data_IF_705281071486
#
_entry.id   IF_705281071486
#
_cell.length_a   1.000
_cell.length_b   1.000
_cell.length_c   1.000
_cell.angle_alpha   90.00
_cell.angle_beta   90.00
_cell.angle_gamma   90.00
#
_symmetry.space_group_name_H-M   'P 1'
#
loop_
_entity.id
_entity.type
_entity.pdbx_description
1 polymer ?
#
# COMPACT_ATOMS: atom_id res chain seq x y z
N UNK A 1 49.73 -19.25 9.22
CA UNK A 1 49.14 -18.46 9.97
C UNK A 1 48.16 -17.79 9.27
N UNK A 2 48.13 -17.18 7.81
CA UNK A 2 47.17 -16.46 7.23
C UNK A 2 46.03 -17.35 6.46
N UNK A 3 45.65 -18.48 6.52
CA UNK A 3 44.93 -19.00 6.09
C UNK A 3 43.22 -19.12 6.93
N UNK A 4 43.91 -18.95 8.24
CA UNK A 4 42.44 -18.66 9.22
C UNK A 4 41.76 -17.17 9.59
N UNK A 5 42.85 -16.32 9.08
CA UNK A 5 42.50 -14.85 9.03
C UNK A 5 41.56 -15.05 8.14
N UNK A 6 42.00 -15.45 6.63
CA UNK A 6 41.01 -15.23 5.59
C UNK A 6 40.03 -15.81 5.87
N UNK A 7 39.85 -16.86 6.26
CA UNK A 7 38.54 -17.70 6.32
C UNK A 7 37.50 -16.62 7.50
N UNK A 8 37.90 -15.97 8.32
CA UNK A 8 37.46 -15.44 9.64
C UNK A 8 37.01 -13.89 9.48
N UNK A 9 37.82 -13.52 8.01
CA UNK A 9 37.29 -12.53 7.40
C UNK A 9 36.08 -12.47 6.40
N UNK A 10 36.61 -13.96 5.68
CA UNK A 10 35.09 -14.29 4.44
C UNK A 10 33.87 -14.26 5.52
N UNK A 11 34.20 -15.27 6.57
CA UNK A 11 32.82 -15.33 7.87
C UNK A 11 32.26 -14.34 7.88
N UNK A 12 32.42 -13.27 8.50
CA UNK A 12 32.57 -11.38 9.27
C UNK A 12 31.79 -11.26 7.90
N UNK A 13 32.62 -11.10 6.33
CA UNK A 13 31.42 -10.50 5.69
C UNK A 13 30.47 -10.68 4.78
N UNK A 14 30.44 -12.35 5.39
CA UNK A 14 28.77 -13.20 4.66
C UNK A 14 28.58 -12.80 6.11
N UNK A 15 28.81 -12.96 7.06
CA UNK A 15 27.79 -12.59 8.38
C UNK A 15 26.98 -11.00 8.68
N UNK A 16 27.77 -9.87 8.15
CA UNK A 16 27.51 -8.73 7.83
C UNK A 16 26.44 -8.43 6.45
N UNK A 17 26.84 -9.05 5.69
CA UNK A 17 25.61 -9.26 4.60
C UNK A 17 24.62 -10.03 5.03
N UNK A 18 24.47 -10.75 5.71
CA UNK A 18 23.18 -11.38 6.28
C UNK A 18 22.20 -10.62 7.29
N UNK A 19 23.14 -9.87 8.05
CA UNK A 19 22.48 -8.86 9.38
C UNK A 19 22.12 -7.98 8.42
N UNK A 20 22.52 -7.17 7.78
CA UNK A 20 22.09 -6.21 6.78
C UNK A 20 20.73 -6.27 6.10
N UNK A 21 20.89 -7.56 5.46
CA UNK A 21 20.12 -8.03 4.65
C UNK A 21 18.68 -8.58 5.38
N UNK A 22 18.60 -8.70 6.57
CA UNK A 22 17.54 -8.74 7.82
C UNK A 22 17.23 -7.77 8.68
N UNK A 23 17.93 -6.73 8.62
CA UNK A 23 18.50 -5.38 9.46
C UNK A 23 16.95 -4.93 8.30
N UNK A 24 17.09 -4.31 6.59
CA UNK A 24 16.49 -4.04 6.08
C UNK A 24 15.16 -4.39 5.51
N UNK A 25 14.92 -5.84 5.89
CA UNK A 25 13.38 -6.61 5.87
C UNK A 25 12.78 -6.37 6.90
N UNK A 26 13.21 -6.72 8.29
CA UNK A 26 12.46 -6.07 9.39
C UNK A 26 12.05 -4.73 9.50
N UNK A 27 12.97 -3.54 8.89
CA UNK A 27 12.46 -2.43 8.75
C UNK A 27 11.41 -2.06 7.90
N UNK A 28 11.54 -3.04 6.83
CA UNK A 28 10.22 -2.72 5.97
C UNK A 28 8.94 -2.85 6.30
N UNK A 29 8.93 -4.39 7.04
CA UNK A 29 7.65 -4.81 7.95
C UNK A 29 7.28 -3.93 8.64
N UNK A 30 8.57 -3.20 9.22
CA UNK A 30 7.60 -2.36 10.78
C UNK A 30 7.17 -0.65 10.19
N UNK A 31 8.16 -0.30 8.82
CA UNK A 31 7.79 0.93 8.13
C UNK A 31 6.30 0.12 7.27
N UNK A 32 6.00 -0.48 6.98
CA UNK A 32 4.37 -0.79 6.81
C UNK A 32 3.63 -0.64 7.18
N UNK A 33 4.10 -1.42 8.28
CA UNK A 33 3.13 -1.59 9.54
C UNK A 33 2.67 -0.38 10.47
N UNK A 34 3.63 0.92 10.54
CA UNK A 34 3.79 2.38 10.68
C UNK A 34 2.75 3.27 9.97
N UNK A 35 2.91 2.73 8.29
CA UNK A 35 2.31 3.34 7.60
C UNK A 35 0.77 2.93 7.46
N UNK A 36 0.33 1.59 7.94
CA UNK A 36 -0.68 1.08 8.06
C UNK A 36 -1.86 1.86 9.39
N UNK A 37 -0.58 1.67 10.68
CA UNK A 37 -1.11 2.34 11.85
C UNK A 37 -1.59 3.62 12.06
N UNK A 38 -0.71 4.70 11.33
CA UNK A 38 -1.31 5.94 10.78
C UNK A 38 -2.45 5.93 9.63
N UNK A 39 -2.59 5.02 8.68
CA UNK A 39 -3.70 5.33 7.77
C UNK A 39 -5.05 4.87 8.63
N UNK A 40 -4.79 3.87 9.48
CA UNK A 40 -6.19 3.27 10.50
C UNK A 40 -6.68 4.87 11.39
N UNK A 41 -5.49 5.11 12.34
CA UNK A 41 -5.72 6.24 13.21
C UNK A 41 -6.39 7.24 12.12
N UNK A 42 -5.87 7.93 11.27
CA UNK A 42 -7.05 8.76 10.30
C UNK A 42 -8.37 8.31 9.89
N UNK A 43 -8.58 7.35 9.92
CA UNK A 43 -10.06 6.81 9.14
C UNK A 43 -9.88 6.66 10.65
N UNK A 44 -10.58 5.95 12.15
CA UNK A 44 -10.90 6.27 12.69
C UNK A 44 -10.85 7.67 13.12
N UNK A 45 -10.27 8.61 13.34
CA UNK A 45 -10.35 9.92 13.62
C UNK A 45 -11.46 10.71 12.70
N UNK A 46 -11.51 10.41 11.30
CA UNK A 46 -13.11 11.19 10.80
C UNK A 46 -14.15 10.15 10.62
N UNK A 47 -14.14 8.66 11.28
CA UNK A 47 -15.10 8.30 11.88
C UNK A 47 -15.61 9.13 13.13
N UNK A 48 -14.74 9.01 14.08
CA UNK A 48 -15.25 9.61 15.52
C UNK A 48 -15.39 11.20 15.19
N UNK A 49 -14.76 11.58 14.08
CA UNK A 49 -15.12 13.10 13.76
C UNK A 49 -16.75 13.08 13.26
N UNK A 50 -17.21 12.19 12.46
CA UNK A 50 -18.50 12.34 12.22
C UNK A 50 -19.70 11.81 13.01
N UNK A 51 -19.25 11.01 14.04
CA UNK A 51 -20.06 10.42 14.93
C UNK A 51 -20.39 11.28 16.03
N UNK A 52 -19.68 12.25 16.24
CA UNK A 52 -19.40 13.47 17.34
C UNK A 52 -19.95 14.41 16.55
N UNK A 53 -20.25 14.76 15.59
CA UNK A 53 -21.04 15.70 14.79
C UNK A 53 -22.98 15.25 14.83
N UNK A 54 -22.70 13.78 14.77
CA UNK A 54 -24.17 13.03 14.73
C UNK A 54 -25.01 13.33 15.99
N UNK A 55 -23.88 13.13 16.86
CA UNK A 55 -24.88 12.98 18.35
C UNK A 55 -24.26 14.79 18.74
N UNK A 56 -23.86 15.32 18.48
CA UNK A 56 -24.09 16.96 18.57
C UNK A 56 -25.21 17.21 18.20
N UNK A 57 -25.29 17.03 16.95
CA UNK A 57 -26.42 17.45 15.86
C UNK A 57 -28.06 16.79 16.68
N UNK A 58 -27.46 15.27 17.19
CA UNK A 58 -29.42 14.85 18.15
C UNK A 58 -29.26 15.49 19.24
N UNK A 59 -28.26 16.19 19.94
CA UNK A 59 -28.15 16.76 21.04
C UNK A 59 -28.97 17.92 21.20
N UNK A 60 -28.50 18.47 19.88
CA UNK A 60 -28.77 20.55 19.83
C UNK A 60 -30.51 19.83 19.45
N UNK A 61 -31.06 19.03 18.65
CA UNK A 61 -32.25 19.02 18.40
C UNK A 61 -33.59 18.40 19.54
N UNK A 62 -32.62 17.34 20.22
CA UNK A 62 -33.20 17.11 21.58
C UNK A 62 -33.95 17.97 22.51
N UNK A 63 -32.84 18.86 22.66
CA UNK A 63 -32.35 20.39 23.65
C UNK A 63 -33.98 21.30 23.01
N UNK A 64 -33.95 21.13 21.60
CA UNK A 64 -34.83 22.26 20.86
C UNK A 64 -36.58 21.89 21.24
N UNK A 65 -36.32 20.65 21.18
CA UNK A 65 -37.81 19.96 20.82
C UNK A 65 -38.29 19.71 22.54
N UNK A 66 -37.35 19.59 23.53
CA UNK A 66 -37.32 19.78 25.52
C UNK A 66 -37.99 20.95 25.52
N UNK A 67 -37.93 22.09 24.97
CA UNK A 67 -38.24 23.13 25.52
C UNK A 67 -39.12 23.49 24.79
N UNK A 68 -39.95 22.55 23.71
CA UNK A 68 -41.49 23.02 23.41
C UNK A 68 -42.31 21.74 23.90
N UNK A 69 -41.88 20.97 24.23
CA UNK A 69 -42.92 19.62 24.75
C UNK A 69 -42.18 18.98 25.92
N UNK A 70 -42.58 19.32 27.62
CA UNK A 70 -42.16 18.13 28.73
C UNK A 70 -41.42 16.76 28.53
N UNK A 71 -40.62 16.40 27.42
CA UNK A 71 -40.15 15.14 27.20
C UNK A 71 -39.57 14.61 28.89
N UNK A 72 -39.45 15.38 30.05
CA UNK A 72 -38.86 15.00 31.28
C UNK A 72 -37.07 14.53 31.31
N UNK A 73 -36.49 14.67 32.42
CA UNK A 73 -35.37 13.99 32.69
C UNK A 73 -34.87 12.81 31.97
N UNK A 74 -35.79 11.88 32.60
CA UNK A 74 -35.78 10.83 31.67
C UNK A 74 -35.61 10.23 30.42
N UNK A 75 -36.60 11.17 29.02
CA UNK A 75 -36.54 10.95 28.03
C UNK A 75 -35.16 11.48 27.49
N UNK A 76 -34.79 12.12 27.73
CA UNK A 76 -33.84 12.90 27.84
C UNK A 76 -32.44 11.92 27.68
N UNK A 77 -32.47 11.68 28.88
CA UNK A 77 -31.09 10.64 29.30
C UNK A 77 -31.14 9.35 28.68
N UNK A 78 -32.19 8.71 27.89
CA UNK A 78 -32.78 7.75 27.30
C UNK A 78 -32.26 7.64 26.06
N UNK A 79 -32.23 9.08 25.41
CA UNK A 79 -31.73 9.47 23.63
C UNK A 79 -30.37 9.25 23.92
N UNK A 80 -29.75 10.18 25.25
CA UNK A 80 -28.48 10.17 25.03
C UNK A 80 -27.82 8.69 24.89
N UNK A 81 -28.43 7.87 26.24
CA UNK A 81 -27.37 6.55 26.22
C UNK A 81 -28.20 5.89 25.12
N UNK A 82 -28.91 5.74 24.52
CA UNK A 82 -29.10 4.89 23.21
C UNK A 82 -28.04 5.46 22.01
N UNK A 83 -27.90 7.25 22.00
CA UNK A 83 -27.19 7.19 21.34
C UNK A 83 -25.38 7.05 21.34
N UNK A 84 -25.24 7.15 22.46
CA UNK A 84 -23.63 6.56 22.86
C UNK A 84 -23.75 5.21 23.11
N UNK A 85 -24.55 4.16 22.97
CA UNK A 85 -24.93 2.85 22.73
C UNK A 85 -24.80 2.38 21.63
N UNK A 86 -25.20 3.14 20.49
CA UNK A 86 -24.98 2.79 18.99
C UNK A 86 -23.37 3.19 18.64
N UNK A 87 -22.98 4.21 18.97
CA UNK A 87 -21.89 4.90 18.85
C UNK A 87 -20.82 4.01 19.35
N UNK A 88 -20.87 3.70 20.71
CA UNK A 88 -20.24 2.93 21.03
C UNK A 88 -19.98 1.20 19.83
N UNK A 89 -21.27 1.17 19.99
CA UNK A 89 -21.05 -0.54 18.79
C UNK A 89 -21.29 0.02 17.56
N UNK A 90 -21.07 1.00 17.10
CA UNK A 90 -20.20 1.23 15.81
C UNK A 90 -18.64 1.81 16.08
N UNK A 91 -18.25 1.96 16.78
CA UNK A 91 -16.76 1.93 17.08
C UNK A 91 -15.94 0.56 17.73
N UNK A 92 -16.77 -0.05 18.37
CA UNK A 92 -16.31 -1.42 18.15
C UNK A 92 -16.63 -2.31 17.59
N UNK A 93 -17.22 -2.16 16.30
CA UNK A 93 -17.60 -3.56 15.61
C UNK A 93 -16.26 -3.33 14.51
N UNK A 94 -15.93 -4.91 14.45
CA UNK A 94 -14.36 -5.16 13.77
C UNK A 94 -14.62 -5.02 11.94
N UNK A 95 -14.54 -4.21 11.42
CA UNK A 95 -14.95 -3.76 9.99
C UNK A 95 -14.50 -5.02 9.16
N UNK A 96 -15.49 -5.65 8.88
CA UNK A 96 -15.43 -6.46 7.68
C UNK A 96 -14.79 -5.78 6.29
N UNK A 97 -13.82 -5.12 6.78
CA UNK A 97 -13.47 -4.13 4.99
C UNK A 97 -11.93 -4.54 5.38
N UNK A 98 -11.55 -5.93 5.93
CA UNK A 98 -10.02 -6.03 6.18
C UNK A 98 -9.35 -6.99 5.02
N UNK A 99 -9.92 -7.53 4.14
CA UNK A 99 -9.33 -7.67 2.94
C UNK A 99 -9.98 -7.75 1.16
N UNK A 100 -10.34 -6.43 1.34
CA UNK A 100 -10.99 -6.14 -0.15
C UNK A 100 -10.04 -6.10 -1.21
N UNK A 101 -9.72 -6.24 -2.13
CA UNK A 101 -8.93 -5.58 -3.31
C UNK A 101 -8.97 -4.13 -3.25
N UNK A 102 -8.09 -3.73 -4.16
CA UNK A 102 -8.71 -2.26 -4.32
C UNK A 102 -9.22 -2.24 -5.91
N UNK A 103 -9.98 -1.36 -6.08
CA UNK A 103 -11.17 -1.34 -6.96
C UNK A 103 -9.86 -0.74 -8.45
N UNK A 104 -10.32 -1.22 -9.60
CA UNK A 104 -9.74 -0.50 -10.30
C UNK A 104 -10.13 0.70 -11.18
N UNK A 105 -10.94 1.36 -10.57
CA UNK A 105 -11.15 2.66 -10.72
C UNK A 105 -10.76 3.62 -9.80
N UNK A 106 -9.81 3.42 -9.22
CA UNK A 106 -8.89 4.03 -8.03
C UNK A 106 -8.22 4.97 -8.80
N UNK A 107 -7.77 6.32 -8.46
CA UNK A 107 -6.74 7.10 -8.73
C UNK A 107 -5.49 5.91 -8.40
N UNK A 108 -4.47 6.60 -9.40
CA UNK A 108 -3.08 6.39 -9.14
C UNK A 108 -2.20 6.08 -8.15
N UNK A 109 -2.23 7.13 -7.06
CA UNK A 109 -2.27 7.03 -5.63
C UNK A 109 -2.85 5.84 -5.03
N UNK A 110 -3.74 6.85 -4.82
CA UNK A 110 -4.67 5.57 -4.17
C UNK A 110 -4.68 3.87 -4.28
N UNK A 111 -4.71 3.94 -5.59
CA UNK A 111 -4.47 2.60 -5.65
C UNK A 111 -2.94 1.86 -4.85
N UNK A 112 -2.10 2.61 -5.10
CA UNK A 112 -1.35 1.81 -4.91
C UNK A 112 -1.24 1.79 -3.49
N UNK A 113 -1.55 2.76 -2.27
CA UNK A 113 -1.32 2.96 -0.94
C UNK A 113 -2.58 1.64 -0.68
N UNK A 114 -3.90 1.54 -1.13
CA UNK A 114 -4.74 0.68 -0.85
C UNK A 114 -4.22 -0.92 -1.01
N UNK A 115 -3.88 -0.81 -1.97
CA UNK A 115 -2.74 -2.38 -2.59
C UNK A 115 -1.93 -2.97 -1.42
N UNK A 116 -0.99 -1.54 -1.28
CA UNK A 116 -0.07 -1.67 0.42
C UNK A 116 -1.12 -2.14 1.67
N UNK A 117 -1.90 -1.68 1.78
CA UNK A 117 -2.56 -1.97 2.88
C UNK A 117 -3.18 -3.19 2.81
N UNK A 118 -3.97 -3.52 1.37
CA UNK A 118 -4.30 -5.11 1.40
C UNK A 118 -3.22 -6.18 1.82
N UNK A 119 -1.95 -5.98 0.79
CA UNK A 119 -0.72 -6.66 1.39
C UNK A 119 -0.30 -7.11 2.53
N UNK A 120 -0.21 -5.66 3.66
CA UNK A 120 0.10 -5.82 4.94
C UNK A 120 -1.09 -6.93 5.54
N UNK A 121 -2.32 -6.12 5.56
CA UNK A 121 -3.69 -7.31 6.15
C UNK A 121 -3.43 -8.87 6.01
N UNK A 122 -2.79 -9.22 4.40
CA UNK A 122 -3.18 -10.59 3.97
C UNK A 122 -2.03 -11.48 4.30
N UNK A 123 -0.70 -10.69 4.41
CA UNK A 123 0.77 -11.33 4.80
C UNK A 123 0.64 -12.47 6.23
N UNK A 124 -0.03 -12.25 6.99
CA UNK A 124 -0.30 -13.51 7.95
C UNK A 124 -1.07 -14.75 7.63
N UNK A 125 -1.80 -14.99 6.74
CA UNK A 125 -2.25 -15.77 6.08
C UNK A 125 -1.58 -16.62 5.11
N UNK A 126 0.19 -15.96 4.71
CA UNK A 126 0.59 -16.43 3.93
C UNK A 126 1.99 -17.19 4.50
N UNK A 127 2.37 -17.93 3.57
CA UNK A 127 3.52 -18.82 4.34
C UNK A 127 4.98 -18.47 4.08
N UNK A 128 5.38 -18.24 5.00
CA UNK A 128 6.77 -17.40 5.20
C UNK A 128 7.86 -16.84 4.30
N UNK A 129 7.81 -17.87 3.13
CA UNK A 129 8.56 -17.46 2.02
C UNK A 129 7.75 -16.40 0.96
N UNK A 130 6.37 -16.81 1.27
CA UNK A 130 5.72 -15.66 0.24
C UNK A 130 5.49 -14.34 1.04
N UNK A 131 5.45 -14.30 2.55
CA UNK A 131 5.83 -13.31 3.26
C UNK A 131 6.61 -12.23 3.05
N UNK A 132 7.72 -12.43 2.78
CA UNK A 132 9.02 -12.36 2.09
C UNK A 132 9.00 -11.36 0.78
N UNK A 133 8.26 -12.38 0.13
CA UNK A 133 7.79 -11.29 -1.04
C UNK A 133 7.06 -10.32 -1.41
N UNK A 134 5.93 -10.42 -0.60
CA UNK A 134 5.24 -9.45 0.34
C UNK A 134 5.89 -8.15 0.64
N UNK A 135 7.16 -8.04 1.62
CA UNK A 135 7.84 -7.43 2.38
C UNK A 135 8.64 -6.34 1.22
N UNK A 136 9.15 -7.39 0.32
CA UNK A 136 9.95 -7.13 -0.59
C UNK A 136 9.12 -5.58 -1.83
N UNK A 137 7.95 -6.37 -1.97
CA UNK A 137 6.48 -5.43 -2.29
C UNK A 137 6.43 -3.98 -2.34
N UNK A 138 6.05 -4.61 -0.36
CA UNK A 138 5.79 -2.81 0.07
C UNK A 138 7.01 -2.19 0.39
N UNK A 139 8.17 -2.63 0.15
CA UNK A 139 9.38 -1.55 0.09
C UNK A 139 9.41 -1.07 -1.08
N UNK A 140 8.98 -1.42 -2.13
CA UNK A 140 8.95 -0.74 -3.49
C UNK A 140 8.12 0.40 -3.77
N UNK A 141 6.61 0.09 -3.27
CA UNK A 141 5.89 0.61 -2.98
C UNK A 141 5.32 2.17 -3.21
N UNK A 142 6.64 2.67 -2.38
CA UNK A 142 6.53 4.67 -2.06
C UNK A 142 7.04 5.04 -3.16
N UNK A 143 7.77 4.67 -3.61
CA UNK A 143 8.59 4.78 -4.96
C UNK A 143 8.05 5.08 -5.95
N UNK A 144 6.97 3.69 -6.16
CA UNK A 144 5.93 3.41 -7.13
C UNK A 144 5.34 4.00 -7.58
N UNK A 145 4.59 4.61 -6.04
CA UNK A 145 3.54 5.53 -5.95
C UNK A 145 3.96 7.25 -6.39
N UNK A 146 4.96 7.25 -6.19
CA UNK A 146 5.86 8.46 -6.15
C UNK A 146 5.67 8.76 -7.64
N UNK A 147 6.32 7.82 -8.80
CA UNK A 147 5.69 7.76 -9.95
C UNK A 147 4.39 8.17 -10.62
N UNK A 148 3.89 6.90 -9.97
CA UNK A 148 2.47 6.53 -10.81
C UNK A 148 1.45 7.80 -10.51
N UNK A 149 1.88 8.68 -9.23
CA UNK A 149 0.68 9.77 -8.99
C UNK A 149 1.45 10.81 -9.82
N UNK A 150 2.19 10.98 -10.50
CA UNK A 150 2.41 12.56 -11.76
C UNK A 150 2.04 12.14 -13.10
N UNK A 151 1.56 10.55 -13.48
CA UNK A 151 0.31 10.54 -14.59
C UNK A 151 -0.95 10.46 -14.51
N UNK A 152 -1.54 10.58 -15.79
CA UNK A 152 -2.68 10.50 -15.68
C UNK A 152 -3.26 9.10 -15.95
N UNK A 153 -4.42 8.60 -15.52
CA UNK A 153 -4.95 7.27 -14.92
C UNK A 153 -4.84 6.83 -16.84
N UNK A 154 -4.82 7.53 -17.73
CA UNK A 154 -5.08 6.94 -18.72
C UNK A 154 -3.96 6.45 -19.47
N UNK A 155 -2.86 6.43 -18.87
CA UNK A 155 -1.44 6.35 -19.22
C UNK A 155 -1.36 4.80 -19.38
N UNK A 156 -0.55 3.62 -20.48
CA UNK A 156 -0.82 2.64 -20.31
C UNK A 156 0.05 1.74 -19.40
N UNK A 157 1.35 2.34 -19.16
CA UNK A 157 2.08 2.07 -17.88
C UNK A 157 1.33 2.54 -16.53
N UNK A 158 0.89 3.19 -16.21
CA UNK A 158 -0.14 3.50 -15.09
C UNK A 158 -1.57 2.24 -14.92
N UNK A 159 -2.05 2.12 -16.33
CA UNK A 159 -2.87 1.12 -16.44
C UNK A 159 -2.56 -0.18 -16.08
N UNK A 160 -1.32 -0.59 -16.59
CA UNK A 160 -0.80 -2.16 -16.28
C UNK A 160 -0.25 -2.47 -15.17
N UNK A 161 0.14 -1.50 -14.34
CA UNK A 161 0.38 -1.43 -13.06
C UNK A 161 -0.76 -1.47 -12.22
N UNK A 162 -2.12 -0.43 -12.55
CA UNK A 162 -3.45 -0.41 -11.96
C UNK A 162 -4.40 -2.27 -12.04
N UNK A 163 -3.96 -2.42 -12.95
CA UNK A 163 -4.35 -3.90 -13.36
C UNK A 163 -4.04 -4.93 -12.35
N UNK A 164 -2.43 -4.53 -12.39
CA UNK A 164 -1.06 -6.04 -11.86
C UNK A 164 -1.58 -5.44 -9.97
N UNK A 165 -1.80 -4.50 -9.76
CA UNK A 165 -2.35 -4.20 -8.22
C UNK A 165 -3.84 -4.47 -7.87
N UNK A 166 -4.73 -4.25 -8.78
CA UNK A 166 -6.27 -4.36 -8.45
C UNK A 166 -6.79 -5.88 -8.94
N UNK A 167 -6.46 -6.96 -10.12
CA UNK A 167 -6.69 -7.91 -10.25
C UNK A 167 -6.03 -9.20 -10.72
N UNK A 168 -4.66 -8.71 -10.70
CA UNK A 168 -3.92 -10.19 -10.83
C UNK A 168 -3.29 -10.37 -9.48
N UNK A 169 -2.40 -9.82 -8.64
CA UNK A 169 -1.66 -10.03 -7.75
C UNK A 169 -2.96 -9.88 -6.75
N UNK A 170 -4.11 -9.43 -6.43
CA UNK A 170 -4.84 -9.61 -5.37
C UNK A 170 -5.83 -11.12 -6.03
N UNK A 171 -5.84 -11.58 -7.22
CA UNK A 171 -6.93 -12.43 -7.35
C UNK A 171 -5.48 -13.94 -7.70
N UNK A 172 -4.23 -13.57 -7.41
CA UNK A 172 -3.43 -14.84 -7.14
C UNK A 172 -3.25 -15.00 -5.57
N UNK A 173 -3.46 -14.32 -4.89
CA UNK A 173 -3.50 -14.18 -3.30
C UNK A 173 -4.50 -15.03 -3.07
N UNK A 174 -6.00 -14.19 -3.47
CA UNK A 174 -7.23 -14.95 -3.04
C UNK A 174 -7.32 -16.29 -3.60
N UNK A 175 -6.65 -16.96 -4.44
CA UNK A 175 -6.89 -17.92 -5.30
C UNK A 175 -5.69 -18.66 -3.91
N UNK A 176 -4.66 -18.49 -4.11
CA UNK A 176 -4.12 -18.88 -3.22
C UNK A 176 -4.63 -19.53 -1.49
N UNK A 177 -5.38 -18.40 -0.93
CA UNK A 177 -6.32 -18.69 0.46
C UNK A 177 -7.34 -19.50 -0.05
N UNK A 178 -8.14 -19.44 -1.29
CA UNK A 178 -9.18 -20.68 -1.26
C UNK A 178 -8.45 -22.30 -1.55
N UNK A 179 -7.08 -22.39 -1.67
CA UNK A 179 -6.90 -23.67 -1.30
C UNK A 179 -6.70 -23.94 -0.26
N UNK A 180 -7.22 -25.16 0.16
CA UNK A 180 -7.39 -25.65 1.73
C UNK A 180 -6.12 -26.28 2.24
N UNK A 181 -5.89 -25.95 3.47
CA UNK A 181 -4.67 -26.43 3.92
C UNK A 181 -3.70 -27.19 3.94
N UNK A 182 -4.09 -28.16 3.80
CA UNK A 182 -3.58 -29.75 3.38
C UNK A 182 -3.27 -29.83 2.02
N UNK A 183 -3.75 -29.19 1.04
CA UNK A 183 -3.16 -29.57 -0.02
C UNK A 183 -2.12 -28.70 -0.41
N UNK A 184 -1.44 -27.65 0.47
CA UNK A 184 -0.58 -26.43 0.02
C UNK A 184 0.39 -27.14 -0.29
N UNK A 185 1.01 -28.43 0.58
CA UNK A 185 2.82 -28.50 0.66
C UNK A 185 2.31 -29.89 -0.55
N UNK A 186 1.36 -30.31 -1.02
CA UNK A 186 1.42 -31.26 -2.24
C UNK A 186 1.72 -30.57 -3.36
N UNK A 187 2.62 -31.71 -4.49
CA UNK A 187 3.34 -31.20 -5.60
C UNK A 187 2.60 -31.79 -6.28
N UNK A 188 2.24 -31.15 -7.81
CA UNK A 188 2.24 -31.30 -8.54
C UNK A 188 2.73 -31.86 -9.73
N UNK A 189 2.49 -32.42 -10.89
CA UNK A 189 3.40 -33.53 -11.91
C UNK A 189 4.76 -32.13 -12.17
N UNK A 190 4.86 -30.99 -11.90
CA UNK A 190 6.03 -30.32 -12.00
C UNK A 190 6.81 -30.05 -10.91
N UNK A 191 6.92 -30.91 -10.26
CA UNK A 191 7.54 -31.17 -8.72
C UNK A 191 7.00 -29.64 -8.15
N UNK A 192 6.27 -28.99 -7.99
CA UNK A 192 6.11 -27.77 -7.74
C UNK A 192 5.27 -27.72 -6.48
N UNK A 193 5.07 -27.18 -5.19
CA UNK A 193 4.21 -27.26 -4.93
C UNK A 193 3.23 -25.56 -4.83
N UNK A 194 1.81 -25.48 -4.29
CA UNK A 194 0.37 -24.59 -4.48
C UNK A 194 1.56 -23.23 -3.49
N UNK A 195 2.54 -23.64 -2.66
CA UNK A 195 3.03 -22.55 -1.94
C UNK A 195 4.18 -22.50 -3.00
N UNK A 196 4.97 -22.79 -3.22
CA UNK A 196 6.05 -22.40 -4.36
C UNK A 196 5.75 -21.56 -5.45
N UNK A 197 4.28 -22.19 -6.01
CA UNK A 197 3.63 -21.84 -7.27
C UNK A 197 3.43 -20.14 -6.98
N UNK A 198 2.83 -19.60 -5.19
CA UNK A 198 2.26 -18.57 -4.57
C UNK A 198 4.08 -17.68 -4.80
N UNK A 199 4.84 -18.26 -4.34
CA UNK A 199 5.88 -17.56 -4.19
C UNK A 199 6.39 -16.99 -5.69
N UNK A 200 6.65 -17.97 -6.66
CA UNK A 200 6.87 -17.72 -8.11
C UNK A 200 5.91 -16.58 -8.63
N UNK A 201 4.77 -16.69 -8.58
CA UNK A 201 3.66 -15.75 -8.69
C UNK A 201 4.28 -14.01 -8.52
N UNK A 202 4.01 -13.95 -7.08
CA UNK A 202 4.45 -13.11 -6.12
C UNK A 202 5.86 -12.44 -6.66
N UNK A 203 6.90 -13.49 -7.18
CA UNK A 203 7.74 -12.39 -7.39
C UNK A 203 7.79 -11.82 -8.67
N UNK A 204 7.23 -12.74 -9.46
CA UNK A 204 7.33 -12.57 -10.96
C UNK A 204 6.27 -10.90 -10.97
N UNK A 205 5.22 -10.71 -9.82
CA UNK A 205 4.27 -9.63 -9.51
C UNK A 205 5.35 -8.55 -9.58
N UNK A 206 6.21 -8.57 -8.11
CA UNK A 206 7.08 -7.78 -8.02
C UNK A 206 8.09 -7.13 -9.09
N UNK A 207 8.60 -7.84 -10.03
CA UNK A 207 9.64 -7.79 -11.66
C UNK A 207 8.88 -6.81 -11.91
N UNK A 208 7.30 -7.35 -12.71
CA UNK A 208 6.54 -6.47 -13.82
C UNK A 208 6.45 -4.65 -12.96
N UNK A 209 5.85 -4.85 -11.60
CA UNK A 209 6.11 -3.56 -11.16
C UNK A 209 7.71 -2.69 -11.35
N UNK A 210 8.58 -3.54 -10.92
CA UNK A 210 10.10 -2.50 -10.97
C UNK A 210 10.41 -1.97 -12.40
N UNK A 211 9.39 -3.17 -13.26
CA UNK A 211 9.95 -3.07 -14.47
C UNK A 211 8.72 -1.60 -15.31
N UNK A 212 7.75 -1.57 -15.11
CA UNK A 212 7.05 -0.57 -15.63
C UNK A 212 7.80 0.52 -14.38
N UNK A 213 8.40 0.86 -13.70
CA UNK A 213 8.44 1.90 -12.33
C UNK A 213 9.97 2.07 -13.28
N UNK A 214 10.56 1.11 -14.10
CA UNK A 214 12.19 1.67 -14.68
C UNK A 214 11.74 2.25 -16.48
N UNK A 215 10.87 1.61 -17.33
CA UNK A 215 10.59 1.91 -18.23
C UNK A 215 9.82 3.41 -17.91
N UNK A 216 9.04 4.16 -17.07
CA UNK A 216 8.92 5.00 -16.31
C UNK A 216 9.95 6.39 -16.17
N UNK A 217 10.68 5.75 -15.15
CA UNK A 217 12.08 5.98 -15.16
C UNK A 217 12.72 7.02 -16.80
N UNK A 218 12.76 6.15 -17.54
CA UNK A 218 13.67 5.80 -18.76
C UNK A 218 12.84 7.10 -19.70
N UNK A 219 11.38 6.85 -19.39
CA UNK A 219 10.40 7.96 -20.09
C UNK A 219 10.78 9.55 -19.37
N UNK A 220 10.79 9.76 -18.37
CA UNK A 220 11.37 10.93 -17.71
C UNK A 220 12.32 11.23 -18.15
N UNK A 221 13.52 10.67 -18.25
CA UNK A 221 15.26 11.13 -18.68
C UNK A 221 14.91 11.60 -19.94
N UNK A 222 14.41 10.67 -21.05
CA UNK A 222 14.32 11.22 -22.24
C UNK A 222 13.50 12.64 -22.48
N UNK A 223 12.53 12.82 -21.77
CA UNK A 223 11.90 13.83 -21.75
C UNK A 223 12.56 15.20 -21.50
N UNK A 224 13.45 14.90 -20.24
CA UNK A 224 13.99 15.75 -19.48
C UNK A 224 15.81 16.50 -20.72
N UNK A 225 16.07 15.44 -21.33
CA UNK A 225 16.72 15.59 -22.42
C UNK A 225 16.65 16.11 -23.50
N UNK A 226 15.41 15.75 -23.67
CA UNK A 226 14.74 16.50 -25.12
C UNK A 226 14.40 18.19 -24.92
N UNK A 227 13.63 18.45 -23.63
CA UNK A 227 13.75 19.78 -22.83
C UNK A 227 14.93 20.29 -22.84
N UNK A 228 15.97 20.24 -22.11
CA UNK A 228 17.36 20.34 -22.72
C UNK A 228 17.51 20.76 -23.45
N UNK A 229 17.91 20.33 -24.81
CA UNK A 229 18.41 20.77 -26.21
C UNK A 229 17.47 21.37 -26.47
N UNK A 230 16.42 21.59 -26.57
CA UNK A 230 15.08 22.32 -27.24
C UNK A 230 15.99 24.05 -26.70
N UNK A 231 15.90 23.85 -24.72
CA UNK A 231 16.20 25.46 -24.50
C UNK A 231 17.51 26.03 -24.97
N UNK A 232 18.47 24.90 -25.19
CA UNK A 232 19.79 25.16 -25.53
C UNK A 232 19.98 25.59 -27.68
N UNK A 233 18.98 25.01 -28.25
CA UNK A 233 19.31 25.51 -29.60
C UNK A 233 18.31 27.00 -29.55
N UNK A 234 16.76 26.54 -28.86
CA UNK A 234 16.24 27.91 -28.91
C UNK A 234 16.83 29.30 -28.10
N UNK A 235 17.93 29.48 -27.34
CA UNK A 235 18.01 30.46 -26.70
C UNK A 235 19.45 30.35 -26.61
N UNK A 236 20.20 30.13 -26.76
CA UNK A 236 21.53 30.03 -26.45
C UNK A 236 22.21 30.22 -27.79
N UNK A 237 21.47 29.81 -28.87
CA UNK A 237 22.32 29.62 -30.39
C UNK A 237 21.18 30.99 -30.96
N UNK A 238 20.02 31.89 -30.55
CA UNK A 238 20.03 32.93 -30.95
C UNK A 238 20.33 34.18 -30.17
N UNK A 239 21.08 33.78 -29.32
CA UNK A 239 21.90 34.67 -28.95
C UNK A 239 23.15 35.20 -29.39
N UNK A 240 23.41 33.90 -29.87
CA UNK A 240 24.87 34.08 -30.59
C UNK A 240 24.85 34.56 -31.75
N UNK A 241 23.69 34.73 -32.74
CA UNK A 241 23.20 35.14 -33.82
C UNK A 241 23.23 36.30 -33.77
N UNK A 242 22.15 36.45 -32.60
CA UNK A 242 21.87 38.28 -32.33
C UNK A 242 23.27 38.68 -31.92
N UNK A 243 23.87 38.36 -31.15
CA UNK A 243 25.35 39.16 -31.16
C UNK A 243 26.61 39.43 -32.18
N UNK A 244 26.16 38.96 -33.71
CA UNK A 244 27.14 38.83 -34.86
C UNK A 244 26.34 40.43 -35.63
N UNK A 245 25.22 40.24 -35.43
CA UNK A 245 24.34 42.11 -36.29
C UNK A 245 24.52 43.35 -35.33
#
# INVERSE_FOLDING_TARGET
>A
MSDVGDKVDRALARFERVTRSLDEREGAARDAAQRERQRLNRGLARRAGRVAVAIGIVSIVTIVIGLIMPIGMFGFLAAVGLAIGIAGLLAFMPGEQAQKAPSADLPNGPMVQKFDSYLYRTRDALPAAARKEIDSISAELPTLRQTLERLETVDPQAQDARRLMSIHMPGLIDRYLNVPANYRDERDGENISVNDRLVEGLAAGRTALCEISEKLARADVAALETQGRFIKSRYVDAQIEGARD
#
